data_IF_114086823364
#
_entry.id   IF_114086823364
#
_cell.length_a   1.000
_cell.length_b   1.000
_cell.length_c   1.000
_cell.angle_alpha   90.00
_cell.angle_beta   90.00
_cell.angle_gamma   90.00
#
_symmetry.space_group_name_H-M   'P 1'
#
loop_
_entity.id
_entity.type
_entity.pdbx_description
1 polymer ?
#
# COMPACT_ATOMS: atom_id res chain seq x y z
N UNK A 1 -9.24 4.43 -46.69
CA UNK A 1 -8.09 4.96 -45.55
C UNK A 1 -9.04 4.90 -44.35
N UNK A 2 -9.18 4.40 -43.25
CA UNK A 2 -8.09 3.22 -43.03
C UNK A 2 -8.21 2.44 -41.47
N UNK A 3 -9.78 1.61 -41.45
CA UNK A 3 -10.05 1.32 -40.49
C UNK A 3 -8.84 0.59 -39.24
N UNK A 4 -7.86 0.03 -39.73
CA UNK A 4 -6.76 -0.33 -39.78
C UNK A 4 -6.02 0.69 -38.56
N UNK A 5 -6.17 2.11 -38.80
CA UNK A 5 -5.55 2.76 -38.64
C UNK A 5 -6.30 3.44 -36.93
N UNK A 6 -7.46 3.41 -36.96
CA UNK A 6 -8.49 3.65 -35.59
C UNK A 6 -8.25 2.20 -34.38
N UNK A 7 -7.91 1.44 -35.41
CA UNK A 7 -7.75 0.39 -34.48
C UNK A 7 -6.09 0.19 -33.68
N UNK A 8 -4.94 0.98 -34.50
CA UNK A 8 -3.57 1.24 -33.77
C UNK A 8 -3.44 2.33 -33.00
N UNK A 9 -4.68 3.31 -32.92
CA UNK A 9 -4.56 4.24 -31.69
C UNK A 9 -5.68 3.83 -30.88
N UNK A 10 -6.63 3.46 -30.97
CA UNK A 10 -6.89 2.54 -29.52
C UNK A 10 -6.27 1.59 -29.01
N UNK A 11 -5.34 0.84 -29.40
CA UNK A 11 -4.10 -0.41 -29.05
C UNK A 11 -2.74 1.00 -28.48
N UNK A 12 -2.86 2.12 -28.90
CA UNK A 12 -1.31 2.78 -28.14
C UNK A 12 -1.72 3.88 -27.11
N UNK A 13 -3.18 4.04 -27.01
CA UNK A 13 -3.94 4.70 -25.89
C UNK A 13 -3.91 3.72 -24.84
N UNK A 14 -4.28 2.90 -24.74
CA UNK A 14 -3.98 1.39 -23.69
C UNK A 14 -2.83 1.22 -22.81
N UNK A 15 -1.94 1.24 -24.15
CA UNK A 15 0.29 1.29 -23.68
C UNK A 15 0.60 2.28 -22.85
N UNK A 16 -0.48 3.61 -22.66
CA UNK A 16 0.22 5.03 -22.10
C UNK A 16 0.12 5.23 -21.02
N UNK A 17 -1.03 4.04 -20.04
CA UNK A 17 -0.41 3.84 -18.64
C UNK A 17 -0.03 3.66 -17.59
N UNK A 18 0.96 2.38 -18.37
CA UNK A 18 1.83 1.13 -17.36
C UNK A 18 2.85 2.14 -16.54
N UNK A 19 2.89 3.41 -16.05
CA UNK A 19 3.92 3.93 -15.14
C UNK A 19 3.22 4.12 -14.03
N UNK A 20 1.94 4.37 -13.71
CA UNK A 20 1.14 4.95 -12.44
C UNK A 20 2.09 4.70 -10.94
N UNK A 21 2.27 3.48 -11.15
CA UNK A 21 3.03 3.34 -9.83
C UNK A 21 4.22 2.60 -9.78
N UNK A 22 5.29 3.80 -9.49
CA UNK A 22 7.12 3.71 -9.70
C UNK A 22 7.47 2.78 -8.95
N UNK A 23 8.34 1.67 -9.26
CA UNK A 23 8.22 0.50 -8.48
C UNK A 23 9.65 0.79 -7.69
N UNK A 24 10.82 2.16 -8.04
CA UNK A 24 11.30 2.67 -7.44
C UNK A 24 11.44 3.21 -6.34
N UNK A 25 9.93 3.43 -6.14
CA UNK A 25 9.88 3.74 -4.06
C UNK A 25 10.12 2.77 -3.32
N UNK A 26 9.43 1.50 -3.76
CA UNK A 26 9.56 0.45 -3.59
C UNK A 26 11.10 -0.18 -2.91
N UNK A 27 12.04 -0.30 -3.94
CA UNK A 27 13.37 -0.02 -4.14
C UNK A 27 14.12 0.16 -3.05
N UNK A 28 13.86 1.48 -3.41
CA UNK A 28 14.34 2.64 -1.80
C UNK A 28 14.32 2.46 -0.80
N UNK A 29 13.37 1.53 -0.14
CA UNK A 29 13.06 1.43 0.74
C UNK A 29 13.61 -0.39 1.74
N UNK A 30 14.16 -1.04 0.39
CA UNK A 30 15.11 -2.40 0.54
C UNK A 30 16.25 -1.54 0.98
N UNK A 31 16.89 -1.45 2.53
CA UNK A 31 18.27 -0.68 2.92
C UNK A 31 19.12 -1.77 3.13
N UNK A 32 18.82 -2.99 3.35
CA UNK A 32 19.99 -3.68 3.90
C UNK A 32 20.15 -4.78 2.22
N UNK A 33 19.25 -4.40 1.43
CA UNK A 33 19.17 -4.95 0.11
C UNK A 33 19.01 -6.48 0.15
N UNK A 34 18.42 -7.28 0.45
CA UNK A 34 17.69 -8.52 0.95
C UNK A 34 16.83 -8.75 0.08
N UNK A 35 16.62 -8.02 -0.84
CA UNK A 35 14.98 -7.85 -2.42
C UNK A 35 14.08 -8.73 -1.37
N UNK A 36 13.91 -7.34 -0.22
CA UNK A 36 12.71 -8.28 0.29
C UNK A 36 11.86 -7.01 1.38
N UNK A 37 10.88 -6.46 1.49
CA UNK A 37 10.54 -5.49 2.57
C UNK A 37 9.68 -5.95 3.73
N UNK A 38 10.11 -5.43 4.66
CA UNK A 38 9.30 -5.79 5.47
C UNK A 38 7.66 -4.82 5.52
N UNK A 39 6.61 -5.46 6.23
CA UNK A 39 4.99 -5.07 5.64
C UNK A 39 5.26 -3.68 5.51
N UNK A 40 5.60 -2.65 6.88
CA UNK A 40 6.35 -1.47 6.85
C UNK A 40 6.64 -0.39 5.73
N UNK A 41 7.82 -1.29 5.62
CA UNK A 41 8.44 -0.79 4.41
C UNK A 41 7.40 -0.56 2.97
N UNK A 42 7.10 -1.90 2.93
CA UNK A 42 5.58 -1.91 1.91
C UNK A 42 4.67 -0.63 2.10
N UNK A 43 3.85 -0.58 3.03
CA UNK A 43 2.68 0.12 3.14
C UNK A 43 3.93 1.99 2.82
N UNK A 44 4.86 2.30 3.41
CA UNK A 44 5.16 3.50 2.94
C UNK A 44 6.27 3.66 1.35
N UNK A 45 6.52 2.47 0.64
CA UNK A 45 6.81 2.78 -0.43
C UNK A 45 4.96 2.77 -1.46
N UNK A 46 4.10 2.39 -0.89
CA UNK A 46 3.14 2.21 -1.44
C UNK A 46 2.06 4.00 -1.34
N UNK A 47 2.35 4.11 -0.37
CA UNK A 47 2.40 5.90 0.08
C UNK A 47 2.48 7.01 -0.69
N UNK A 48 4.02 6.17 -0.82
CA UNK A 48 4.87 7.07 -1.78
C UNK A 48 4.32 7.07 -2.99
N UNK A 49 4.42 5.96 -3.64
CA UNK A 49 4.06 5.31 -5.01
C UNK A 49 2.45 6.13 -4.98
N UNK A 50 1.45 6.38 -5.03
CA UNK A 50 0.48 6.81 -4.55
C UNK A 50 0.33 8.15 -5.17
N UNK A 51 0.71 8.62 -3.68
CA UNK A 51 0.84 9.78 -3.27
C UNK A 51 1.32 11.16 -4.52
N UNK A 52 2.28 10.92 -4.84
CA UNK A 52 3.36 11.11 -6.18
C UNK A 52 2.52 11.20 -7.48
N UNK A 53 2.22 9.69 -7.97
CA UNK A 53 1.18 9.42 -9.11
C UNK A 53 0.01 10.38 -8.54
N UNK A 54 -0.42 10.99 -7.74
CA UNK A 54 -1.83 11.60 -7.75
C UNK A 54 -2.70 10.58 -7.72
N UNK A 55 -3.07 9.27 -7.53
CA UNK A 55 -3.77 8.61 -7.35
C UNK A 55 -4.50 8.59 -6.21
N UNK A 56 -3.73 8.40 -5.02
CA UNK A 56 -4.17 9.05 -3.83
C UNK A 56 -3.30 9.67 -2.91
N UNK A 57 -3.99 10.72 -1.93
CA UNK A 57 -2.73 11.44 -1.41
C UNK A 57 -3.12 11.58 -0.02
N UNK A 58 -4.31 10.80 0.46
CA UNK A 58 -5.16 10.31 1.95
C UNK A 58 -3.80 9.46 2.06
N UNK A 59 -3.22 9.45 3.40
CA UNK A 59 -2.28 8.51 4.30
C UNK A 59 -3.32 7.52 5.10
N UNK A 60 -4.22 7.77 4.82
CA UNK A 60 -5.15 6.87 6.23
C UNK A 60 -5.87 5.92 5.31
N UNK A 61 -5.93 6.29 3.87
CA UNK A 61 -6.53 5.72 2.92
C UNK A 61 -5.68 4.56 2.70
N UNK A 62 -4.69 4.74 1.81
CA UNK A 62 -3.35 4.20 1.63
C UNK A 62 -2.98 2.85 2.32
N UNK A 63 -2.79 3.20 3.97
CA UNK A 63 -2.99 2.71 4.88
C UNK A 63 -3.32 1.85 5.26
N UNK A 64 -4.82 2.13 5.32
CA UNK A 64 -5.99 0.91 5.26
C UNK A 64 -6.25 0.02 4.24
N UNK A 65 -5.95 0.46 3.07
CA UNK A 65 -5.89 -0.54 1.78
C UNK A 65 -4.36 -1.46 1.69
N UNK A 66 -2.88 -1.11 2.16
CA UNK A 66 -2.17 -1.66 2.22
C UNK A 66 -2.08 -2.51 3.44
N UNK A 67 -2.85 -2.50 4.40
CA UNK A 67 -2.90 -3.34 5.03
C UNK A 67 -3.47 -4.90 4.69
N UNK A 68 -5.21 -4.19 4.07
CA UNK A 68 -5.72 -5.32 4.06
C UNK A 68 -4.92 -6.41 2.86
N UNK A 69 -4.54 -5.79 1.69
CA UNK A 69 -4.03 -6.00 0.61
C UNK A 69 -2.69 -6.79 1.19
N UNK A 70 -1.98 -6.81 1.69
CA UNK A 70 -1.00 -7.55 2.43
C UNK A 70 -1.73 -8.27 3.52
N UNK A 71 -2.53 -8.37 3.94
CA UNK A 71 -3.28 -9.45 4.91
C UNK A 71 -3.92 -10.85 3.88
N UNK A 72 -4.46 -10.69 3.13
CA UNK A 72 -5.12 -11.65 1.81
C UNK A 72 -3.75 -12.20 0.93
N UNK A 73 -2.39 -12.02 0.92
CA UNK A 73 -1.72 -11.79 0.38
C UNK A 73 -0.81 -13.18 1.42
N UNK A 74 -1.11 -13.86 2.91
CA UNK A 74 -0.56 -14.79 4.05
C UNK A 74 0.90 -14.19 3.98
N UNK A 75 1.66 -13.04 3.77
CA UNK A 75 3.00 -12.55 3.73
C UNK A 75 3.51 -12.40 5.46
N UNK A 76 4.64 -13.61 5.38
CA UNK A 76 4.86 -13.71 7.01
C UNK A 76 6.18 -12.77 7.37
N UNK A 77 5.29 -11.25 7.16
CA UNK A 77 5.90 -10.36 7.77
C UNK A 77 7.19 -9.55 6.48
N UNK A 78 6.85 -9.91 5.70
CA UNK A 78 7.53 -9.37 4.54
C UNK A 78 7.55 -9.99 3.26
N UNK A 79 7.43 -9.44 2.01
CA UNK A 79 7.33 -9.27 0.57
C UNK A 79 8.40 -9.37 -0.26
N UNK A 80 9.03 -10.30 -1.28
CA UNK A 80 9.52 -10.26 -2.15
C UNK A 80 9.62 -9.01 -3.13
N UNK A 81 10.19 -7.90 -3.54
CA UNK A 81 10.28 -6.85 -4.12
C UNK A 81 9.93 -7.71 -5.72
N UNK A 82 10.61 -9.00 -6.30
CA UNK A 82 10.36 -9.62 -7.58
C UNK A 82 8.46 -9.57 -7.09
N UNK A 83 8.10 -10.30 -6.61
CA UNK A 83 6.39 -10.12 -6.20
C UNK A 83 5.89 -8.56 -6.21
N UNK A 84 6.03 -7.49 -5.75
CA UNK A 84 5.64 -6.59 -5.85
C UNK A 84 5.76 -5.89 -7.29
N UNK A 85 6.91 -6.46 -8.09
CA UNK A 85 7.23 -5.90 -9.46
C UNK A 85 6.12 -6.06 -10.51
N UNK A 86 5.98 -7.32 -9.95
CA UNK A 86 4.90 -8.24 -10.70
C UNK A 86 3.53 -7.73 -10.21
N UNK A 87 3.06 -7.20 -9.08
CA UNK A 87 1.81 -7.10 -8.57
C UNK A 87 2.16 -5.49 -9.59
N UNK A 88 3.07 -4.75 -9.66
CA UNK A 88 2.95 -3.27 -10.28
C UNK A 88 2.45 -3.79 -11.89
N UNK A 89 3.22 -4.45 -12.55
CA UNK A 89 3.49 -4.76 -14.04
C UNK A 89 1.92 -5.25 -14.30
N UNK A 90 1.26 -6.02 -13.21
CA UNK A 90 0.27 -6.56 -14.07
C UNK A 90 -1.27 -5.48 -13.28
N UNK A 91 -1.07 -4.44 -12.67
CA UNK A 91 -1.91 -3.63 -12.09
C UNK A 91 -2.86 -4.14 -11.36
N UNK A 92 -2.33 -5.38 -10.40
CA UNK A 92 -3.00 -5.82 -9.76
C UNK A 92 -3.11 -5.00 -8.11
N UNK A 93 -2.13 -4.41 -7.70
CA UNK A 93 -2.40 -3.41 -6.71
C UNK A 93 -3.25 -2.13 -7.05
N UNK A 94 -3.15 -1.34 -8.37
CA UNK A 94 -4.41 -0.36 -8.85
C UNK A 94 -5.99 -0.92 -8.64
N UNK A 95 -5.83 -1.94 -9.60
CA UNK A 95 -7.33 -2.71 -9.29
C UNK A 95 -8.06 -2.99 -8.01
N UNK A 96 -7.32 -3.64 -7.51
CA UNK A 96 -7.68 -4.12 -5.95
C UNK A 96 -7.47 -2.51 -5.35
N UNK A 97 -7.31 -1.26 -5.16
CA UNK A 97 -7.19 -0.54 -4.95
C UNK A 97 -8.62 0.11 -5.16
N UNK A 98 -8.74 0.50 -6.35
CA UNK A 98 -10.13 0.71 -7.21
C UNK A 98 -11.39 -0.10 -6.34
N UNK A 99 -11.49 -1.43 -6.27
CA UNK A 99 -12.27 -1.97 -5.95
C UNK A 99 -12.16 -1.81 -4.38
N UNK A 100 -11.50 -1.49 -3.58
CA UNK A 100 -11.37 -1.68 -2.07
C UNK A 100 -12.27 -0.20 -2.17
N UNK A 101 -11.81 1.24 -2.75
CA UNK A 101 -12.30 1.96 -2.49
C UNK A 101 -13.96 2.10 -2.94
N UNK A 102 -14.11 1.55 -4.17
CA UNK A 102 -15.67 0.89 -4.42
C UNK A 102 -16.40 0.82 -3.12
N UNK A 103 -16.05 -0.23 -2.53
CA UNK A 103 -16.96 -1.27 -1.37
C UNK A 103 -16.75 0.15 -0.32
N UNK A 104 -15.78 0.35 0.26
CA UNK A 104 -15.43 1.41 1.21
C UNK A 104 -16.55 3.03 1.13
N UNK A 105 -16.33 3.41 0.20
CA UNK A 105 -17.31 4.80 -0.45
C UNK A 105 -18.99 4.18 -0.40
N UNK A 106 -19.09 3.06 -1.03
CA UNK A 106 -20.62 2.48 -1.26
C UNK A 106 -20.81 2.26 0.12
N UNK A 107 -20.10 1.93 1.13
CA UNK A 107 -20.26 1.70 2.97
C UNK A 107 -20.77 2.70 3.93
N UNK A 108 -21.12 4.27 2.95
CA UNK A 108 -21.26 5.25 3.64
C UNK A 108 -22.59 4.92 3.93
N UNK A 109 -23.31 4.56 2.71
CA UNK A 109 -25.12 4.19 2.26
C UNK A 109 -25.31 3.08 2.65
N UNK A 110 -24.60 2.16 3.20
CA UNK A 110 -25.04 0.96 3.71
C UNK A 110 -23.88 0.67 5.42
N UNK A 111 -24.15 1.12 6.82
CA UNK A 111 -23.79 0.54 7.80
C UNK A 111 -24.33 -0.60 7.83
N UNK A 112 -23.80 -1.81 7.09
CA UNK A 112 -24.34 -2.95 7.72
C UNK A 112 -23.05 -3.24 8.72
N UNK A 113 -23.41 -3.65 10.23
CA UNK A 113 -22.67 -3.32 10.97
C UNK A 113 -21.44 -5.14 11.25
N UNK A 114 -20.67 -5.50 10.12
CA UNK A 114 -20.29 -6.91 10.16
C UNK A 114 -18.47 -6.56 9.62
N UNK A 115 -17.49 -5.60 10.47
CA UNK A 115 -16.04 -6.67 10.55
C UNK A 115 -15.64 -6.00 11.70
N UNK A 116 -15.49 -6.70 12.88
CA UNK A 116 -14.87 -6.52 14.01
C UNK A 116 -13.49 -6.66 13.43
N UNK A 117 -12.93 -5.33 12.90
CA UNK A 117 -11.19 -5.60 13.13
C UNK A 117 -10.66 -6.16 14.62
N UNK A 118 -9.96 -7.38 14.55
CA UNK A 118 -8.93 -7.56 15.93
C UNK A 118 -7.90 -6.74 15.93
N UNK A 119 -7.94 -5.25 16.04
CA UNK A 119 -6.68 -3.97 16.61
C UNK A 119 -5.30 -4.86 17.28
N UNK A 120 -4.72 -5.72 16.71
CA UNK A 120 -3.72 -6.01 17.89
C UNK A 120 -3.14 -5.00 18.58
N UNK A 121 -3.52 -4.60 19.67
CA UNK A 121 -3.11 -3.11 20.20
C UNK A 121 -1.28 -3.78 20.60
N UNK A 122 -0.70 -2.52 20.20
CA UNK A 122 0.66 -2.70 20.02
C UNK A 122 0.73 -1.75 21.77
N UNK A 123 1.57 -2.43 22.45
CA UNK A 123 1.60 -1.74 23.16
C UNK A 123 2.08 -0.37 23.22
N UNK A 124 1.92 0.69 24.18
CA UNK A 124 2.66 1.70 24.67
C UNK A 124 3.41 1.67 25.59
N UNK A 125 4.53 1.24 24.75
CA UNK A 125 5.66 1.38 25.70
C UNK A 125 5.86 3.03 26.45
N UNK A 126 5.39 3.43 27.36
CA UNK A 126 5.48 4.54 28.54
C UNK A 126 7.12 4.35 28.95
N UNK A 127 8.35 4.68 28.09
CA UNK A 127 9.37 5.53 28.68
C UNK A 127 8.73 6.54 29.48
N UNK A 128 8.98 6.35 30.75
CA UNK A 128 9.17 7.56 31.40
C UNK A 128 10.13 7.58 32.53
N UNK A 129 10.73 8.93 32.31
CA UNK A 129 12.37 9.09 32.70
C UNK A 129 12.39 8.90 34.19
N UNK A 130 14.04 8.12 34.66
CA UNK A 130 15.01 8.81 35.84
C UNK A 130 13.98 10.36 36.68
N UNK A 131 13.93 10.19 37.75
CA UNK A 131 14.23 10.59 38.87
C UNK A 131 14.93 9.88 40.13
N UNK A 132 15.74 10.67 40.15
CA UNK A 132 16.95 9.81 41.22
C UNK A 132 16.37 10.78 42.84
N UNK A 133 16.53 10.14 44.10
CA UNK A 133 17.14 10.81 45.29
C UNK A 133 17.25 9.97 46.36
N UNK A 134 18.66 9.64 46.57
CA UNK A 134 19.39 9.08 47.57
C UNK A 134 19.18 10.41 48.97
N UNK A 135 18.77 9.54 50.12
CA UNK A 135 19.27 10.07 51.65
C UNK A 135 18.39 9.62 52.26
N UNK A 136 18.66 8.36 53.39
CA UNK A 136 19.37 8.26 53.98
C UNK A 136 19.13 9.13 55.37
N UNK A 137 17.89 8.39 56.35
CA UNK A 137 17.96 8.89 57.41
C UNK A 137 17.52 7.65 58.50
#
# INVERSE_FOLDING_TARGET
MSRVIVLLFLCFSITQAQDELKLTYFKSLDRNHDGKLTHRQFVDGLNRALSTSGIEKDRSINNNFAWEFLGEKDSNGSVDLVLIEQWISSGEILTAFEEWKQIHDEGDEHSSNSHKHKMRKFGSSKGASKFGKKSEL
#
